data_IF_593163680677
#
_entry.id   IF_593163680677
#
_cell.length_a   1.000
_cell.length_b   1.000
_cell.length_c   1.000
_cell.angle_alpha   90.00
_cell.angle_beta   90.00
_cell.angle_gamma   90.00
#
_symmetry.space_group_name_H-M   'P 1'
#
loop_
_entity.id
_entity.type
_entity.pdbx_description
1 polymer ?
#
# COMPACT_ATOMS: atom_id res chain seq x y z
N UNK A 1 2.93 13.13 -13.31
CA UNK A 1 2.31 14.08 -14.50
C UNK A 1 0.58 13.30 -14.16
N UNK A 2 0.12 12.46 -13.86
CA UNK A 2 -1.56 11.95 -13.89
C UNK A 2 -2.05 12.73 -12.80
N UNK A 3 -1.39 13.20 -11.81
CA UNK A 3 -1.88 14.24 -10.68
C UNK A 3 -2.31 15.72 -11.01
N UNK A 4 -1.57 16.04 -11.88
CA UNK A 4 -0.97 17.42 -13.03
C UNK A 4 -2.47 17.85 -13.53
N UNK A 5 -2.58 16.22 -14.06
CA UNK A 5 -3.80 16.41 -15.35
C UNK A 5 -4.75 16.53 -14.80
N UNK A 6 -5.13 15.52 -13.49
CA UNK A 6 -6.43 15.85 -12.48
C UNK A 6 -6.72 17.03 -11.93
N UNK A 7 -5.56 16.86 -11.34
CA UNK A 7 -5.83 18.64 -10.71
C UNK A 7 -6.26 19.90 -11.71
N UNK A 8 -5.88 19.50 -13.00
CA UNK A 8 -6.55 20.64 -13.89
C UNK A 8 -7.79 20.62 -14.44
N UNK A 9 -8.13 19.34 -14.46
CA UNK A 9 -9.13 18.78 -14.63
C UNK A 9 -11.03 19.60 -13.68
N UNK A 10 -9.65 18.58 -12.58
CA UNK A 10 -10.77 19.68 -11.26
C UNK A 10 -10.61 21.07 -11.04
N UNK A 11 -10.12 22.15 -11.37
CA UNK A 11 -9.68 23.40 -11.29
C UNK A 11 -9.28 23.61 -10.06
N UNK A 12 -8.10 22.87 -10.00
CA UNK A 12 -7.21 22.66 -8.20
C UNK A 12 -5.95 23.42 -8.73
N UNK A 13 -5.45 24.48 -7.94
CA UNK A 13 -4.14 24.44 -8.29
C UNK A 13 -3.25 23.18 -7.52
N UNK A 14 -1.86 22.44 -8.48
CA UNK A 14 -1.38 21.71 -7.80
C UNK A 14 0.09 22.17 -8.11
N UNK A 15 1.15 21.79 -6.60
CA UNK A 15 2.25 22.22 -6.16
C UNK A 15 2.70 20.57 -5.83
N UNK A 16 4.03 20.14 -6.72
CA UNK A 16 4.72 18.98 -6.16
C UNK A 16 5.93 19.57 -5.70
N UNK A 17 6.05 19.17 -4.01
CA UNK A 17 7.62 19.44 -3.70
C UNK A 17 8.06 17.91 -3.07
N UNK A 18 9.55 17.45 -4.22
CA UNK A 18 10.19 16.47 -3.62
C UNK A 18 10.32 16.21 -2.58
N UNK A 19 10.54 14.66 -1.80
CA UNK A 19 11.28 15.15 -0.38
C UNK A 19 12.84 14.15 -0.67
N UNK A 20 13.69 14.36 -0.19
CA UNK A 20 15.03 14.08 -0.24
C UNK A 20 15.15 12.43 -0.74
N UNK A 21 15.87 11.66 -1.18
CA UNK A 21 16.25 10.14 -1.43
C UNK A 21 16.57 9.54 0.34
N UNK A 22 17.01 11.10 1.01
CA UNK A 22 18.54 10.63 2.22
C UNK A 22 17.79 11.45 3.61
N UNK A 23 18.14 11.52 4.40
CA UNK A 23 18.12 12.33 5.68
C UNK A 23 18.29 13.78 5.23
N UNK A 24 17.24 14.59 5.84
CA UNK A 24 17.12 16.04 5.28
C UNK A 24 18.63 16.74 5.75
N UNK A 25 19.51 17.27 5.08
CA UNK A 25 20.52 17.75 5.96
C UNK A 25 19.97 18.98 6.86
N UNK A 26 20.26 19.44 7.82
CA UNK A 26 20.21 19.67 9.14
C UNK A 26 19.73 21.38 8.49
N UNK A 27 20.97 21.77 8.30
CA UNK A 27 20.66 23.43 7.02
C UNK A 27 19.91 23.74 6.22
N UNK A 28 19.27 22.57 5.45
CA UNK A 28 19.06 22.53 4.03
C UNK A 28 17.19 23.11 4.16
N UNK A 29 16.61 23.69 2.84
CA UNK A 29 15.35 24.15 2.78
C UNK A 29 14.50 22.95 3.33
N UNK A 30 13.57 23.04 4.49
CA UNK A 30 12.95 21.55 4.61
C UNK A 30 11.48 21.83 3.49
N UNK A 31 11.30 20.73 2.60
CA UNK A 31 10.38 20.73 2.39
C UNK A 31 8.96 20.90 2.44
N UNK A 32 8.97 20.52 4.12
CA UNK A 32 7.63 20.48 5.03
C UNK A 32 7.57 22.19 5.24
N UNK A 33 8.49 22.79 5.30
CA UNK A 33 8.00 24.55 5.52
C UNK A 33 7.43 25.27 4.27
N UNK A 34 8.06 24.72 3.24
CA UNK A 34 7.87 25.16 1.76
C UNK A 34 6.29 24.80 1.51
N UNK A 35 5.62 23.30 1.95
CA UNK A 35 4.46 23.08 2.06
C UNK A 35 3.67 23.82 2.82
N UNK A 36 3.87 23.97 4.01
CA UNK A 36 3.17 24.38 4.61
C UNK A 36 3.15 26.17 4.57
N UNK A 37 4.15 27.14 4.03
CA UNK A 37 4.30 28.16 3.78
C UNK A 37 3.34 28.65 2.26
N UNK A 38 3.47 27.02 1.49
CA UNK A 38 2.00 27.75 0.30
C UNK A 38 0.34 27.51 1.23
N UNK A 39 0.30 26.97 2.28
CA UNK A 39 -1.02 26.85 3.42
C UNK A 39 -2.06 25.88 1.98
N UNK A 40 -1.84 25.02 1.94
CA UNK A 40 -2.67 23.73 1.11
C UNK A 40 -4.19 23.70 1.79
N UNK A 41 -5.27 23.39 1.10
CA UNK A 41 -6.12 23.27 1.30
C UNK A 41 -6.33 20.80 1.96
N UNK A 42 -4.87 20.53 0.94
CA UNK A 42 -5.17 18.96 1.19
C UNK A 42 -3.14 18.74 0.88
N UNK A 43 -3.14 18.11 1.11
CA UNK A 43 -1.41 17.45 0.85
C UNK A 43 -1.76 16.00 0.79
N UNK A 44 -1.23 15.76 -0.27
CA UNK A 44 -1.06 14.18 -0.69
C UNK A 44 0.56 13.75 -0.45
N UNK A 45 0.84 13.17 0.35
CA UNK A 45 2.11 12.20 0.80
C UNK A 45 2.10 10.91 0.12
N UNK A 46 3.18 11.05 -0.89
CA UNK A 46 3.24 9.59 -1.76
C UNK A 46 4.31 9.62 -1.16
N UNK A 47 4.45 8.15 -0.50
CA UNK A 47 5.88 7.34 -0.20
C UNK A 47 5.24 5.82 -1.13
N UNK A 48 4.92 5.70 -1.97
CA UNK A 48 4.59 4.75 -2.88
C UNK A 48 6.23 4.11 -3.02
N UNK A 49 7.05 4.94 -3.53
CA UNK A 49 8.16 4.60 -3.64
C UNK A 49 9.39 4.00 -2.51
N UNK A 50 8.93 4.04 -0.99
CA UNK A 50 9.29 4.01 -0.13
C UNK A 50 10.44 5.23 0.52
N UNK A 51 9.56 5.89 1.35
CA UNK A 51 10.28 7.17 2.17
C UNK A 51 11.53 6.74 2.80
N UNK A 52 13.23 7.15 3.42
CA UNK A 52 13.22 7.65 4.51
C UNK A 52 12.72 8.22 5.59
N UNK A 53 12.91 7.89 6.56
CA UNK A 53 12.78 8.14 8.33
C UNK A 53 11.20 8.60 8.61
N UNK A 54 10.72 9.10 9.69
CA UNK A 54 9.40 9.42 9.92
C UNK A 54 8.77 11.21 9.45
N UNK A 55 8.54 10.30 7.90
CA UNK A 55 7.71 11.97 6.98
C UNK A 55 6.94 13.02 7.91
N UNK A 56 5.85 11.67 8.33
CA UNK A 56 4.48 12.57 8.87
C UNK A 56 4.68 13.23 10.19
N UNK A 57 6.13 12.62 11.27
CA UNK A 57 6.29 13.40 11.99
C UNK A 57 7.57 14.82 11.58
N UNK A 58 7.90 14.23 10.43
CA UNK A 58 9.25 16.06 9.88
C UNK A 58 8.02 17.13 9.43
N UNK A 59 6.72 16.62 9.07
CA UNK A 59 5.61 16.95 8.77
C UNK A 59 4.87 18.03 9.65
N UNK A 60 4.58 17.57 10.82
CA UNK A 60 3.99 17.93 11.99
C UNK A 60 5.23 18.62 12.64
N UNK A 61 6.47 17.98 12.97
CA UNK A 61 7.13 19.68 13.33
C UNK A 61 7.42 20.36 12.59
N UNK A 62 7.35 20.75 11.49
CA UNK A 62 7.07 22.36 10.05
C UNK A 62 5.87 22.81 11.02
N UNK A 63 5.08 22.35 11.49
CA UNK A 63 3.50 22.72 11.77
C UNK A 63 2.10 22.56 10.97
N UNK A 64 2.65 21.42 9.56
CA UNK A 64 1.53 21.07 9.32
C UNK A 64 0.34 20.22 9.90
N UNK A 65 -0.95 20.84 9.37
CA UNK A 65 -2.10 20.47 10.11
C UNK A 65 -2.35 18.83 9.43
N UNK A 66 -2.05 17.74 10.03
CA UNK A 66 -1.68 16.51 9.86
C UNK A 66 -3.67 15.98 9.14
N UNK A 67 -4.55 16.86 9.70
CA UNK A 67 -5.64 16.11 9.53
C UNK A 67 -6.22 17.28 7.55
N UNK A 68 -5.66 17.58 7.35
CA UNK A 68 -5.07 17.80 5.60
C UNK A 68 -4.47 16.82 4.91
N UNK A 69 -3.64 15.99 5.10
CA UNK A 69 -3.01 15.17 4.85
C UNK A 69 -3.27 13.70 4.69
N UNK A 70 -3.15 13.36 3.23
CA UNK A 70 -4.25 12.14 2.55
C UNK A 70 -2.41 11.13 2.26
N UNK A 71 -2.33 9.81 2.97
CA UNK A 71 -1.10 9.52 2.89
C UNK A 71 -1.80 8.23 1.91
N UNK A 72 -0.15 7.54 1.03
CA UNK A 72 -0.38 6.61 -0.14
C UNK A 72 1.02 5.75 0.37
N UNK A 73 0.71 4.73 0.47
CA UNK A 73 2.01 4.04 0.70
C UNK A 73 2.36 3.49 2.17
N UNK A 74 3.67 3.59 2.25
CA UNK A 74 4.32 3.67 3.85
C UNK A 74 5.01 4.55 4.20
N UNK A 75 3.82 5.60 5.27
CA UNK A 75 4.31 6.99 5.65
C UNK A 75 5.21 7.07 7.30
N UNK A 76 4.81 6.10 7.93
CA UNK A 76 5.48 5.58 9.41
C UNK A 76 4.33 6.73 10.57
N UNK A 77 2.99 5.85 9.53
CA UNK A 77 1.85 6.53 10.37
C UNK A 77 1.88 5.94 12.06
N UNK A 78 1.93 4.69 11.85
CA UNK A 78 2.44 3.77 13.16
C UNK A 78 3.31 4.10 14.03
N UNK A 79 4.26 4.89 14.01
CA UNK A 79 5.71 5.64 14.26
C UNK A 79 4.99 6.49 15.17
N UNK A 80 4.41 7.56 14.20
CA UNK A 80 3.81 8.62 14.42
C UNK A 80 2.94 8.64 15.67
N UNK A 81 1.73 7.82 15.61
CA UNK A 81 0.83 7.41 16.57
C UNK A 81 1.12 6.80 17.60
N UNK A 82 2.51 6.47 17.87
CA UNK A 82 2.81 5.94 18.91
C UNK A 82 4.50 6.02 18.91
N UNK A 83 5.01 7.08 19.94
CA UNK A 83 6.29 7.42 20.25
C UNK A 83 7.08 6.61 20.66
N UNK A 84 8.15 6.58 21.06
CA UNK A 84 8.70 5.44 21.66
C UNK A 84 9.11 5.37 23.46
N UNK A 85 8.08 5.98 23.74
CA UNK A 85 7.44 6.16 25.37
C UNK A 85 6.17 5.29 25.42
N UNK A 86 5.58 4.68 24.61
CA UNK A 86 4.74 4.08 24.02
C UNK A 86 3.39 4.72 24.66
N UNK A 87 3.22 6.06 24.57
CA UNK A 87 1.96 6.64 24.54
C UNK A 87 1.30 7.32 22.91
N UNK A 88 -0.17 6.83 23.08
CA UNK A 88 -0.73 7.68 21.68
C UNK A 88 -0.31 9.14 21.44
N UNK A 89 0.24 9.68 20.48
CA UNK A 89 0.56 10.53 20.20
C UNK A 89 -0.86 11.35 18.92
N UNK A 90 -1.88 11.94 19.92
CA UNK A 90 -3.34 12.36 18.87
C UNK A 90 -3.17 13.22 18.47
N UNK A 91 -2.26 14.65 18.04
CA UNK A 91 -2.05 15.56 16.99
C UNK A 91 -2.31 15.05 15.60
N UNK A 92 -2.39 13.92 15.19
CA UNK A 92 -3.03 13.33 14.10
C UNK A 92 -4.65 12.97 13.80
N UNK A 93 -5.36 13.49 14.79
CA UNK A 93 -6.73 13.58 14.80
C UNK A 93 -6.86 14.28 13.53
N UNK A 94 -8.30 13.33 12.24
CA UNK A 94 -8.20 13.76 10.93
C UNK A 94 -7.21 13.03 10.07
N UNK A 95 -6.23 12.77 10.55
CA UNK A 95 -5.12 12.00 9.59
C UNK A 95 -5.54 11.13 8.72
N UNK A 96 -5.45 11.22 7.34
CA UNK A 96 -5.97 9.94 6.58
C UNK A 96 -5.39 9.06 5.67
N UNK A 97 -5.59 7.79 5.44
CA UNK A 97 -4.49 7.14 4.89
C UNK A 97 -5.08 6.19 3.42
N UNK A 98 -4.84 5.92 2.67
CA UNK A 98 -5.29 5.24 1.53
C UNK A 98 -4.79 3.44 1.38
N UNK A 99 -6.05 2.99 1.89
CA UNK A 99 -5.75 1.86 1.58
C UNK A 99 -6.74 0.38 0.97
N UNK A 100 -6.90 -0.49 1.37
CA UNK A 100 -7.31 -1.47 0.81
C UNK A 100 -7.87 -2.89 1.23
N UNK A 101 -8.20 -2.63 2.58
CA UNK A 101 -8.38 -3.20 4.15
C UNK A 101 -9.11 -2.71 5.10
N UNK A 102 -9.99 -3.47 5.67
CA UNK A 102 -10.41 -2.71 7.07
C UNK A 102 -9.31 -2.20 8.07
N UNK A 103 -9.99 -1.08 9.00
CA UNK A 103 -9.71 -1.33 10.28
C UNK A 103 -9.28 -2.05 11.28
N UNK A 104 -8.37 -1.75 11.87
CA UNK A 104 -8.60 -3.13 13.74
C UNK A 104 -8.83 -4.27 13.04
N UNK A 105 -8.59 -5.06 14.02
CA UNK A 105 -8.32 -6.93 14.24
C UNK A 105 -9.44 -7.33 14.74
N UNK A 106 -10.34 -6.83 14.72
CA UNK A 106 -12.10 -7.47 15.02
C UNK A 106 -12.22 -8.69 14.02
N UNK A 107 -11.49 -9.77 13.49
CA UNK A 107 -11.23 -10.74 12.82
C UNK A 107 -10.69 -12.49 13.04
N UNK A 108 -12.05 -13.43 13.39
CA UNK A 108 -11.51 -14.53 13.51
C UNK A 108 -9.70 -14.68 13.08
N UNK A 109 -9.48 -14.21 12.01
CA UNK A 109 -7.65 -14.58 12.04
C UNK A 109 -7.10 -13.98 12.83
N UNK A 110 -7.56 -12.76 13.23
CA UNK A 110 -6.40 -11.94 14.43
C UNK A 110 -6.45 -13.01 15.25
N UNK A 111 -7.48 -13.33 15.86
CA UNK A 111 -7.51 -14.07 17.01
C UNK A 111 -6.60 -15.54 17.11
N UNK A 112 -6.74 -16.01 15.87
CA UNK A 112 -5.13 -16.89 15.45
C UNK A 112 -4.26 -16.39 15.57
N UNK A 113 -4.00 -15.40 14.82
CA UNK A 113 -2.82 -14.72 14.61
C UNK A 113 -2.36 -14.44 16.09
N UNK A 114 -3.28 -14.02 16.61
CA UNK A 114 -3.08 -13.43 18.87
C UNK A 114 -2.42 -14.90 19.39
N UNK A 115 -3.10 -15.94 19.20
CA UNK A 115 -3.55 -17.34 19.96
C UNK A 115 -1.95 -18.15 19.49
N UNK A 116 -1.53 -18.17 18.11
CA UNK A 116 -0.87 -18.70 17.34
C UNK A 116 0.97 -18.60 17.78
N UNK A 117 0.60 -16.88 17.12
CA UNK A 117 2.08 -16.59 17.11
C UNK A 117 1.75 -15.95 18.36
N UNK A 118 1.43 -14.42 18.35
CA UNK A 118 1.89 -13.46 19.72
C UNK A 118 1.91 -14.40 21.05
N UNK A 119 0.95 -14.83 21.69
CA UNK A 119 0.63 -15.43 22.58
C UNK A 119 1.92 -16.56 23.00
N UNK A 120 2.09 -17.30 21.98
CA UNK A 120 3.16 -18.15 21.81
C UNK A 120 4.67 -17.44 21.69
N UNK A 121 4.62 -16.21 21.74
CA UNK A 121 6.11 -15.40 21.73
C UNK A 121 7.19 -15.53 20.61
N UNK A 122 6.41 -15.68 19.52
CA UNK A 122 6.97 -15.67 18.16
C UNK A 122 6.49 -14.70 16.99
N UNK A 123 5.91 -13.75 17.81
CA UNK A 123 5.97 -12.33 17.34
C UNK A 123 6.78 -11.72 17.90
N UNK A 124 7.61 -10.43 17.04
CA UNK A 124 8.51 -9.34 17.14
C UNK A 124 7.38 -7.90 17.51
N UNK A 125 6.40 -8.32 17.31
CA UNK A 125 5.02 -7.56 17.18
C UNK A 125 4.29 -7.25 18.46
N UNK A 126 4.25 -6.56 19.27
CA UNK A 126 4.21 -6.42 20.79
C UNK A 126 2.29 -6.69 20.15
N UNK A 127 1.01 -7.61 21.29
CA UNK A 127 -0.24 -7.49 21.04
C UNK A 127 -0.64 -5.91 20.80
N UNK A 128 -0.75 -5.35 21.80
CA UNK A 128 -0.81 -3.63 21.55
C UNK A 128 -1.05 -3.01 19.99
N UNK A 129 0.07 -3.61 19.46
CA UNK A 129 0.57 -2.99 17.86
C UNK A 129 -0.47 -3.65 16.98
N UNK A 130 -1.14 -5.13 17.03
CA UNK A 130 -1.61 -5.19 15.43
C UNK A 130 -2.70 -4.91 15.31
N UNK A 131 -3.27 -3.65 15.84
CA UNK A 131 -4.75 -3.00 14.81
C UNK A 131 -4.44 -1.99 14.22
N UNK A 132 -2.80 -1.83 14.01
CA UNK A 132 -2.41 -0.69 12.94
C UNK A 132 -2.62 -0.66 11.78
N UNK A 133 -3.09 0.04 10.83
CA UNK A 133 -3.15 -0.58 9.67
C UNK A 133 -1.50 -0.90 8.67
N UNK A 134 -0.46 -0.67 9.14
CA UNK A 134 0.69 -1.81 9.00
C UNK A 134 0.56 -2.89 8.88
N UNK A 135 0.23 -3.09 10.42
CA UNK A 135 0.05 -4.83 10.47
C UNK A 135 -0.86 -5.14 10.01
N UNK A 136 -2.28 -4.50 9.68
CA UNK A 136 -3.06 -5.30 9.18
C UNK A 136 -2.89 -5.39 7.40
N UNK A 137 -2.12 -4.79 6.76
CA UNK A 137 -1.47 -4.66 5.18
C UNK A 137 -0.34 -5.96 5.48
N UNK A 138 0.26 -6.05 6.50
CA UNK A 138 1.21 -7.56 6.62
C UNK A 138 0.20 -8.43 6.83
N UNK A 139 -0.89 -8.59 7.33
CA UNK A 139 -1.92 -9.77 7.21
C UNK A 139 -2.16 -10.01 6.24
N UNK A 140 -2.67 -8.68 5.35
CA UNK A 140 -3.21 -8.67 3.76
C UNK A 140 -2.30 -9.15 2.78
N UNK A 141 -0.82 -8.71 3.13
CA UNK A 141 0.55 -9.30 2.49
C UNK A 141 0.56 -11.28 2.85
N UNK A 142 0.15 -11.41 3.84
CA UNK A 142 0.64 -12.50 4.18
C UNK A 142 -0.98 -13.76 3.43
N UNK A 143 -1.88 -13.42 3.19
CA UNK A 143 -2.87 -14.19 2.77
C UNK A 143 -2.00 -13.54 1.06
N UNK A 144 -2.15 -12.89 0.69
CA UNK A 144 -1.89 -12.89 -0.63
C UNK A 144 -0.98 -14.16 -0.91
N UNK A 145 1.10 -14.04 -0.42
CA UNK A 145 1.97 -15.36 -0.58
C UNK A 145 1.22 -16.71 0.14
N UNK A 146 0.39 -16.75 0.78
CA UNK A 146 0.13 -18.06 1.28
C UNK A 146 -0.50 -18.80 0.22
N UNK A 147 -1.75 -17.69 -0.68
CA UNK A 147 -2.82 -18.47 -1.46
C UNK A 147 -2.00 -18.35 -2.74
N UNK A 148 -0.73 -17.89 -3.10
CA UNK A 148 0.16 -17.42 -4.06
C UNK A 148 1.05 -19.36 -4.33
N UNK A 149 1.26 -19.62 -2.81
CA UNK A 149 1.84 -20.47 -2.31
C UNK A 149 1.34 -21.89 -2.79
N UNK A 150 -0.63 -21.69 -2.19
CA UNK A 150 -1.40 -23.17 -2.63
C UNK A 150 -1.50 -23.31 -3.83
N UNK A 151 -1.44 -22.22 -4.43
CA UNK A 151 -2.72 -21.95 -5.98
C UNK A 151 -1.14 -22.97 -6.89
N UNK A 152 0.39 -22.26 -6.49
CA UNK A 152 1.49 -22.56 -7.05
C UNK A 152 1.64 -23.85 -7.00
N UNK A 153 1.47 -24.22 -5.60
CA UNK A 153 1.71 -26.14 -5.38
C UNK A 153 0.88 -26.87 -5.92
N UNK A 154 -0.64 -26.71 -5.88
CA UNK A 154 -1.85 -26.89 -6.98
C UNK A 154 -1.58 -27.12 -8.42
N UNK A 155 -0.78 -26.26 -9.04
CA UNK A 155 -0.86 -26.27 -10.18
C UNK A 155 0.33 -26.73 -10.67
N UNK A 156 1.53 -27.05 -10.03
CA UNK A 156 2.95 -27.55 -9.93
C UNK A 156 2.47 -29.61 -9.64
N UNK A 157 1.75 -29.68 -8.70
CA UNK A 157 1.57 -30.83 -8.19
C UNK A 157 2.69 -31.65 -7.19
N UNK A 158 3.29 -30.59 -6.78
CA UNK A 158 4.57 -30.97 -6.09
C UNK A 158 4.36 -29.60 -4.90
N UNK A 159 4.68 -30.06 -3.37
CA UNK A 159 4.92 -28.77 -2.40
C UNK A 159 6.06 -28.23 -2.39
N UNK A 160 7.10 -28.19 -2.80
CA UNK A 160 8.18 -27.75 -2.90
C UNK A 160 8.24 -26.72 -4.44
N UNK A 161 7.91 -25.22 -4.30
CA UNK A 161 7.59 -24.70 -5.63
C UNK A 161 8.92 -23.97 -5.82
N UNK A 162 9.18 -23.28 -7.29
CA UNK A 162 10.21 -22.62 -8.05
C UNK A 162 9.17 -21.13 -8.18
N UNK A 163 10.60 -20.16 -8.47
CA UNK A 163 9.76 -18.69 -8.61
C UNK A 163 9.00 -18.60 -9.99
N UNK A 164 8.82 -19.60 -10.99
CA UNK A 164 8.07 -19.70 -12.16
C UNK A 164 6.91 -20.15 -12.07
N UNK A 165 6.59 -21.25 -10.67
CA UNK A 165 5.64 -21.69 -10.40
C UNK A 165 4.99 -20.48 -9.23
N UNK A 166 5.10 -20.27 -8.62
CA UNK A 166 4.88 -19.20 -7.45
C UNK A 166 4.20 -17.82 -8.56
N UNK A 167 4.75 -17.44 -9.26
CA UNK A 167 4.64 -16.37 -10.20
C UNK A 167 3.26 -16.95 -10.74
N UNK A 168 3.26 -18.27 -11.37
CA UNK A 168 1.42 -18.61 -12.20
C UNK A 168 0.48 -18.55 -10.68
N UNK A 169 0.95 -19.25 -9.63
CA UNK A 169 0.22 -19.47 -8.62
C UNK A 169 -0.17 -18.01 -7.78
N UNK A 170 0.21 -16.79 -7.65
CA UNK A 170 0.04 -15.20 -7.74
C UNK A 170 -1.20 -14.70 -8.89
N UNK A 171 -0.49 -15.52 -9.87
CA UNK A 171 -1.35 -14.84 -11.13
C UNK A 171 -2.84 -15.41 -11.06
N UNK A 172 -2.87 -16.80 -10.12
CA UNK A 172 -4.13 -17.41 -10.25
C UNK A 172 -5.21 -17.20 -9.11
N UNK A 173 -4.44 -16.37 -8.31
CA UNK A 173 -5.28 -15.58 -7.19
C UNK A 173 -6.68 -15.30 -7.42
N UNK A 174 -7.70 -16.04 -6.69
CA UNK A 174 -9.22 -15.73 -6.31
C UNK A 174 -9.50 -15.70 -5.38
N UNK A 175 -9.50 -14.20 -4.42
CA UNK A 175 -10.19 -13.94 -3.48
C UNK A 175 -12.09 -13.26 -3.51
N UNK A 176 -12.63 -14.61 -3.50
CA UNK A 176 -13.81 -13.73 -3.37
C UNK A 176 -14.41 -14.27 -1.83
N UNK A 177 -15.79 -13.60 -1.77
CA UNK A 177 -16.09 -13.54 -0.44
C UNK A 177 -16.25 -14.87 0.51
N UNK A 178 -16.57 -15.97 -0.68
CA UNK A 178 -16.20 -17.22 0.07
C UNK A 178 -14.93 -17.58 0.71
N UNK A 179 -13.64 -17.35 -0.18
CA UNK A 179 -12.72 -17.29 0.57
C UNK A 179 -12.51 -16.52 1.44
N UNK A 180 -12.31 -15.22 1.42
CA UNK A 180 -12.20 -14.63 2.71
C UNK A 180 -12.75 -15.11 3.63
N UNK A 181 -13.94 -15.78 3.76
CA UNK A 181 -15.00 -16.35 5.05
C UNK A 181 -14.37 -17.77 5.54
N UNK A 182 -13.52 -18.13 4.88
CA UNK A 182 -12.58 -19.66 5.27
C UNK A 182 -11.46 -19.13 5.89
N UNK A 183 -10.79 -18.02 5.45
CA UNK A 183 -9.82 -17.13 6.04
C UNK A 183 -10.24 -16.70 7.35
N UNK A 184 -11.33 -16.45 7.64
CA UNK A 184 -11.76 -15.61 8.90
C UNK A 184 -11.98 -14.08 8.62
N UNK A 185 -11.74 -13.64 7.53
CA UNK A 185 -11.44 -12.47 7.34
C UNK A 185 -13.21 -11.58 6.43
N UNK A 186 -13.92 -12.01 6.82
CA UNK A 186 -15.25 -11.44 6.04
C UNK A 186 -15.15 -10.05 6.16
N UNK A 187 -15.33 -9.60 5.06
CA UNK A 187 -15.11 -8.17 5.31
C UNK A 187 -13.93 -7.47 5.31
N UNK A 188 -12.81 -8.04 5.61
CA UNK A 188 -11.43 -7.42 5.53
C UNK A 188 -10.85 -6.79 4.20
N UNK A 189 -11.49 -7.15 3.18
CA UNK A 189 -11.16 -6.42 2.15
C UNK A 189 -11.63 -6.99 1.37
N UNK A 190 -11.75 -5.99 -0.08
CA UNK A 190 -12.62 -6.48 -1.29
C UNK A 190 -12.37 -7.65 -1.97
N UNK A 191 -12.82 -8.39 -3.04
CA UNK A 191 -12.52 -9.21 -3.90
C UNK A 191 -11.69 -9.22 -4.83
N UNK A 192 -10.55 -9.84 -4.58
CA UNK A 192 -9.52 -9.43 -5.66
C UNK A 192 -9.50 -11.05 -6.38
N UNK A 193 -8.72 -10.63 -7.56
CA UNK A 193 -8.77 -11.64 -8.66
C UNK A 193 -7.37 -11.05 -9.60
N UNK A 194 -6.31 -11.89 -9.51
CA UNK A 194 -5.10 -11.66 -10.46
C UNK A 194 -5.39 -12.49 -11.59
N UNK A 195 -4.23 -12.28 -12.72
CA UNK A 195 -4.10 -12.88 -14.08
C UNK A 195 -2.97 -12.39 -14.12
N UNK A 196 -2.55 -13.05 -15.84
CA UNK A 196 -1.05 -13.32 -16.26
C UNK A 196 -1.35 -11.20 -16.53
N UNK A 197 -2.24 -11.22 -17.05
CA UNK A 197 -2.79 -10.11 -17.59
C UNK A 197 -2.94 -8.67 -16.69
N UNK A 198 -3.36 -9.04 -15.89
CA UNK A 198 -3.30 -8.04 -14.24
C UNK A 198 -2.90 -8.32 -13.17
N UNK A 199 -1.68 -7.90 -12.35
CA UNK A 199 -0.91 -8.36 -11.11
C UNK A 199 -1.61 -7.40 -10.38
N UNK A 200 -2.61 -6.34 -10.58
CA UNK A 200 -2.88 -5.36 -9.94
C UNK A 200 -4.41 -5.93 -9.19
N UNK A 201 -5.07 -6.41 -9.94
CA UNK A 201 -6.28 -7.18 -9.85
C UNK A 201 -7.56 -5.94 -9.78
N UNK A 202 -6.92 -4.78 -10.07
CA UNK A 202 -7.55 -3.16 -10.32
C UNK A 202 -8.36 -3.29 -8.84
N UNK A 203 -7.98 -3.32 -7.90
CA UNK A 203 -8.61 -3.59 -6.78
C UNK A 203 -9.07 -1.67 -6.45
N UNK A 204 -10.72 -1.92 -5.75
CA UNK A 204 -10.65 -0.11 -5.36
C UNK A 204 -9.76 -0.47 -4.37
N UNK A 205 -9.30 0.97 -3.52
CA UNK A 205 -9.04 1.73 -2.56
C UNK A 205 -9.95 2.51 -1.63
N UNK A 206 -10.02 2.43 -0.36
CA UNK A 206 -10.65 3.05 0.71
C UNK A 206 -9.72 4.37 1.12
N UNK A 207 -10.23 5.10 1.85
CA UNK A 207 -9.71 5.67 3.11
C UNK A 207 -10.06 5.51 4.21
N UNK A 208 -8.86 5.64 5.32
CA UNK A 208 -9.19 5.25 6.89
C UNK A 208 -9.09 7.15 7.16
N UNK A 209 -9.29 6.81 7.87
CA UNK A 209 -9.03 8.13 8.92
C UNK A 209 -8.38 8.08 10.55
N UNK A 210 -7.90 8.65 11.55
CA UNK A 210 -7.75 8.52 12.58
C UNK A 210 -8.51 9.42 13.70
N UNK A 211 -9.46 8.84 14.04
CA UNK A 211 -10.37 9.62 14.81
C UNK A 211 -10.01 10.47 16.06
N UNK A 212 -8.36 10.43 16.69
CA UNK A 212 -7.64 10.35 18.01
C UNK A 212 -7.70 9.04 18.72
N UNK A 213 -8.64 7.98 18.58
CA UNK A 213 -8.54 6.64 19.42
C UNK A 213 -8.75 5.07 18.67
N UNK A 214 -8.68 5.58 17.01
CA UNK A 214 -8.99 4.04 16.35
C UNK A 214 -8.83 5.04 15.04
N UNK A 215 -8.95 3.93 14.18
CA UNK A 215 -9.26 4.19 12.52
C UNK A 215 -10.21 3.55 12.32
N UNK A 216 -10.76 4.29 11.78
CA UNK A 216 -12.48 4.35 10.82
C UNK A 216 -12.68 4.51 9.19
N UNK A 217 -12.90 3.87 8.30
CA UNK A 217 -12.82 4.01 6.85
C UNK A 217 -13.99 5.16 7.00
N UNK A 218 -13.41 6.03 6.12
CA UNK A 218 -14.19 7.20 5.59
C UNK A 218 -14.92 7.11 4.07
N UNK A 219 -16.08 7.66 3.85
CA UNK A 219 -16.09 8.09 2.56
C UNK A 219 -16.45 6.57 1.65
N UNK A 220 -16.73 6.77 0.37
CA UNK A 220 -16.94 5.65 -0.51
C UNK A 220 -15.71 4.95 -1.42
N UNK A 221 -16.02 3.69 -1.79
CA UNK A 221 -14.70 3.03 -2.44
C UNK A 221 -14.28 3.90 -3.73
N UNK A 222 -12.63 4.37 -3.67
CA UNK A 222 -12.41 4.42 -5.08
C UNK A 222 -11.75 3.66 -6.02
N UNK A 223 -12.75 3.94 -7.35
CA UNK A 223 -11.97 3.10 -8.07
C UNK A 223 -10.93 3.24 -8.66
N UNK A 224 -9.97 2.30 -9.57
CA UNK A 224 -8.90 3.26 -10.01
C UNK A 224 -9.15 3.54 -11.72
N UNK A 225 -8.94 4.96 -12.23
CA UNK A 225 -9.95 5.61 -12.90
C UNK A 225 -9.20 4.97 -14.63
N UNK A 226 -9.41 3.42 -14.72
CA UNK A 226 -8.75 2.59 -15.91
C UNK A 226 -8.48 3.23 -17.45
N UNK A 227 -9.68 3.69 -17.75
CA UNK A 227 -9.77 4.49 -18.93
C UNK A 227 -8.21 5.68 -18.88
N UNK A 228 -8.00 5.98 -18.32
CA UNK A 228 -7.12 7.38 -18.15
C UNK A 228 -5.89 6.66 -17.91
N UNK A 229 -5.61 5.65 -17.01
CA UNK A 229 -4.70 5.25 -16.75
C UNK A 229 -3.77 4.47 -17.79
N UNK A 230 -4.98 3.42 -18.70
CA UNK A 230 -3.93 2.84 -19.68
C UNK A 230 -3.20 3.21 -20.13
N UNK A 231 -3.04 4.52 -21.22
CA UNK A 231 -1.99 4.60 -22.38
C UNK A 231 -0.82 5.14 -21.39
N UNK A 232 -0.88 5.83 -20.09
CA UNK A 232 0.35 6.23 -19.31
C UNK A 232 0.96 4.73 -18.85
N UNK A 233 0.19 3.82 -18.02
CA UNK A 233 0.44 1.94 -17.97
C UNK A 233 1.66 1.55 -19.27
N UNK A 234 0.79 1.77 -20.65
CA UNK A 234 1.52 1.19 -21.80
C UNK A 234 2.65 1.74 -22.03
N UNK A 235 2.92 3.13 -21.94
CA UNK A 235 4.05 3.88 -22.21
C UNK A 235 4.88 3.58 -21.20
N UNK A 236 4.42 3.71 -19.92
CA UNK A 236 5.38 3.18 -18.83
C UNK A 236 6.43 1.91 -19.06
N UNK A 237 5.48 0.96 -19.40
CA UNK A 237 5.87 -0.61 -19.54
C UNK A 237 7.35 -0.66 -20.56
N UNK A 238 6.89 0.21 -21.68
CA UNK A 238 7.12 -0.12 -22.84
C UNK A 238 8.77 0.67 -22.77
N UNK A 239 8.59 1.72 -22.06
CA UNK A 239 9.98 2.13 -21.49
C UNK A 239 10.57 1.70 -20.28
N UNK A 240 10.15 1.09 -19.75
CA UNK A 240 10.58 0.26 -18.62
C UNK A 240 11.40 -1.15 -19.48
N UNK A 241 10.56 -1.65 -20.53
CA UNK A 241 11.36 -2.69 -21.42
C UNK A 241 12.47 -2.31 -22.08
N UNK A 242 12.59 -1.37 -22.50
CA UNK A 242 13.27 -0.23 -23.43
C UNK A 242 14.79 -0.52 -22.74
N UNK A 243 14.57 0.41 -21.31
CA UNK A 243 15.93 0.28 -20.30
C UNK A 243 16.16 -0.81 -19.81
N UNK A 244 15.73 -2.22 -19.67
CA UNK A 244 15.98 -3.27 -19.49
C UNK A 244 16.75 -3.46 -20.43
N UNK A 245 16.65 -3.95 -21.76
CA UNK A 245 17.11 -4.36 -22.71
C UNK A 245 18.11 -3.40 -23.43
N UNK A 246 18.40 -2.21 -22.57
CA UNK A 246 20.05 -1.60 -22.39
C UNK A 246 20.96 -1.64 -21.41
N UNK A 247 20.19 -2.02 -20.15
CA UNK A 247 21.29 -2.12 -18.94
C UNK A 247 21.83 -3.56 -19.11
N UNK A 248 20.88 -4.64 -19.73
CA UNK A 248 21.45 -6.17 -19.88
C UNK A 248 22.61 -6.24 -21.16
N UNK A 249 22.47 -5.48 -21.67
CA UNK A 249 22.91 -5.95 -23.22
C UNK A 249 22.47 -6.97 -23.95
N UNK A 250 21.45 -6.85 -23.82
CA UNK A 250 20.60 -8.01 -24.69
C UNK A 250 19.74 -6.97 -25.60
N UNK A 251 20.46 -7.36 -27.03
CA UNK A 251 19.55 -6.55 -28.31
C UNK A 251 18.74 -7.07 -28.15
N UNK A 252 17.52 -6.61 -27.60
CA UNK A 252 15.94 -7.39 -28.07
C UNK A 252 15.22 -7.32 -26.75
N UNK A 253 14.23 -7.16 -26.22
CA UNK A 253 14.05 -7.26 -24.67
C UNK A 253 13.68 -9.26 -24.87
N UNK A 254 13.75 -8.85 -23.56
CA UNK A 254 12.92 -10.78 -23.75
C UNK A 254 11.13 -10.28 -23.63
N UNK A 255 10.52 -10.98 -25.19
CA UNK A 255 9.30 -10.69 -25.47
C UNK A 255 8.51 -11.07 -23.62
N UNK A 256 7.57 -10.03 -23.49
CA UNK A 256 6.50 -10.68 -22.29
C UNK A 256 6.27 -12.04 -23.00
N UNK A 257 6.81 -12.77 -21.89
CA UNK A 257 5.94 -13.63 -22.09
C UNK A 257 4.61 -14.11 -21.67
N UNK A 258 3.94 -14.66 -23.40
CA UNK A 258 2.72 -14.23 -23.47
C UNK A 258 2.19 -14.98 -22.06
N UNK A 259 0.94 -14.27 -21.75
CA UNK A 259 -0.33 -15.04 -21.32
C UNK A 259 -0.55 -15.92 -21.58
N UNK A 260 -0.78 -17.61 -20.44
CA UNK A 260 -1.01 -18.45 -21.18
C UNK A 260 -2.58 -18.17 -21.45
N UNK A 261 -3.36 -18.92 -22.34
CA UNK A 261 -4.81 -18.85 -22.52
C UNK A 261 -5.16 -19.27 -21.43
N UNK A 262 -6.20 -18.96 -20.58
CA UNK A 262 -6.88 -18.90 -19.49
C UNK A 262 -6.99 -20.58 -19.41
N UNK A 263 -7.25 -21.52 -18.70
CA UNK A 263 -7.65 -22.68 -19.16
C UNK A 263 -9.71 -22.68 -18.43
#
# INVERSE_FOLDING_TARGET
PVLRALAAEAGLAFRAYALPDGAAPEDGPSPWRAVRAADPDAVILDATAGLPGTPLRDAAAAGLALNRVVTVGWTGEDDLLRPASGARDLTAKGLRIVTWHAPGDSFPAFDQIDQLVIDAGLSRTPKEDSPGPLYNRGVYAGVILAEGIRNGQRLAGRPRIDGAEMRRGLEAINLDPVRWKELGLVGFARRLRLSCADHSGRRPVTVQEWTGARWVQVGDEIQPPRERLGAHLDAAVAAHAERVATETGTAGAQPRQPCPASP
#
